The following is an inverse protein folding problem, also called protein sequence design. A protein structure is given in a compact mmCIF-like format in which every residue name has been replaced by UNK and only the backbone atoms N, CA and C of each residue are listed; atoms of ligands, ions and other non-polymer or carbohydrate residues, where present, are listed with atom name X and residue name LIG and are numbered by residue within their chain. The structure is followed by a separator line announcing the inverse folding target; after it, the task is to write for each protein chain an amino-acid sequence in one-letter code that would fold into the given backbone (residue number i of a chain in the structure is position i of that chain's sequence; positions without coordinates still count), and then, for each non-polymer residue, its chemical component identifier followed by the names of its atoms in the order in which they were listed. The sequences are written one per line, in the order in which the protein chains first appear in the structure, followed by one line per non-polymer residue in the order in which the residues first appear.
data_IF_933569751395
#
_entry.id   IF_933569751395
#
_cell.length_a   1.000
_cell.length_b   1.000
_cell.length_c   1.000
_cell.angle_alpha   90.00
_cell.angle_beta   90.00
_cell.angle_gamma   90.00
#
_symmetry.space_group_name_H-M   'P 1'
#
loop_
_entity.id
_entity.type
_entity.pdbx_description
1 polymer ?
#
# COMPACT_ATOMS: atom_id res chain seq x y z
N UNK A 1 -16.47 -33.78 -31.65
CA UNK A 1 -15.50 -32.90 -31.36
C UNK A 1 -16.20 -31.49 -30.46
N UNK A 2 -15.72 -31.35 -28.80
CA UNK A 2 -16.27 -30.43 -28.24
C UNK A 2 -15.07 -30.34 -27.30
N UNK A 3 -13.68 -30.71 -27.02
CA UNK A 3 -12.36 -31.13 -25.84
C UNK A 3 -11.73 -29.71 -26.32
N UNK A 4 -11.43 -29.26 -26.90
CA UNK A 4 -10.56 -27.93 -27.63
C UNK A 4 -10.71 -26.54 -26.60
N UNK A 5 -11.93 -26.62 -26.39
CA UNK A 5 -12.29 -24.82 -25.75
C UNK A 5 -11.94 -24.71 -24.35
N UNK A 6 -12.44 -25.98 -23.66
CA UNK A 6 -12.57 -25.74 -22.43
C UNK A 6 -11.18 -25.62 -22.04
N UNK A 7 -10.36 -26.37 -22.73
CA UNK A 7 -8.53 -26.77 -21.93
C UNK A 7 -8.16 -25.33 -21.87
N UNK A 8 -8.00 -24.33 -23.44
CA UNK A 8 -7.75 -23.26 -23.61
C UNK A 8 -7.83 -22.17 -22.57
N UNK A 9 -9.48 -22.41 -21.56
CA UNK A 9 -10.41 -21.47 -21.20
C UNK A 9 -9.34 -21.36 -19.95
N UNK A 10 -9.30 -22.58 -19.32
CA UNK A 10 -9.12 -22.81 -18.11
C UNK A 10 -7.27 -22.36 -18.04
N UNK A 11 -6.38 -22.78 -19.08
CA UNK A 11 -4.94 -22.06 -19.06
C UNK A 11 -4.86 -20.80 -19.07
N UNK A 12 -5.91 -20.02 -20.29
CA UNK A 12 -5.86 -18.43 -20.21
C UNK A 12 -6.61 -18.06 -18.32
N UNK A 13 -7.04 -18.56 -17.85
CA UNK A 13 -7.25 -18.08 -16.59
C UNK A 13 -6.16 -18.48 -15.50
N UNK A 14 -5.44 -19.35 -15.89
CA UNK A 14 -4.52 -19.72 -15.09
C UNK A 14 -3.34 -18.32 -15.48
N UNK A 15 -3.15 -17.63 -16.85
CA UNK A 15 -2.40 -16.99 -16.76
C UNK A 15 -2.62 -15.03 -16.33
N UNK A 16 -4.20 -15.24 -16.35
CA UNK A 16 -4.44 -14.34 -15.99
C UNK A 16 -4.68 -13.86 -14.50
N UNK A 17 -4.45 -14.73 -14.07
CA UNK A 17 -4.42 -14.40 -12.47
C UNK A 17 -2.77 -14.12 -12.32
N UNK A 18 -2.15 -13.12 -13.30
CA UNK A 18 -1.32 -11.96 -12.44
C UNK A 18 -1.35 -12.28 -11.22
N UNK A 19 -0.48 -12.11 -10.38
CA UNK A 19 -0.57 -12.26 -8.81
C UNK A 19 -1.10 -10.92 -8.33
N UNK A 20 -2.50 -10.88 -7.59
CA UNK A 20 -3.30 -9.87 -6.94
C UNK A 20 -2.27 -8.93 -6.52
N UNK A 21 -2.12 -7.74 -6.32
CA UNK A 21 -1.18 -6.71 -5.48
C UNK A 21 -1.66 -6.81 -4.81
N UNK A 22 -0.14 -7.20 -3.66
CA UNK A 22 -0.20 -7.37 -2.26
C UNK A 22 -0.12 -5.86 -1.34
N UNK A 23 -1.64 -5.50 -0.58
CA UNK A 23 -1.22 -4.22 -0.29
C UNK A 23 -0.98 -3.98 1.21
N UNK A 24 -0.12 -3.52 1.81
CA UNK A 24 -0.17 -3.83 3.66
C UNK A 24 -0.96 -1.91 4.08
N UNK A 25 -1.85 -1.94 4.59
CA UNK A 25 -2.43 -0.26 4.98
C UNK A 25 -1.94 -0.63 6.65
N UNK A 26 -1.05 0.17 7.03
CA UNK A 26 -0.74 0.36 8.44
C UNK A 26 -1.28 1.88 8.74
N UNK A 27 -2.21 1.77 10.03
CA UNK A 27 -2.88 3.42 10.69
C UNK A 27 -2.96 2.58 12.16
N UNK A 28 -2.82 3.23 13.12
CA UNK A 28 -3.29 3.12 14.52
C UNK A 28 -4.34 3.31 14.74
N UNK A 29 -5.55 4.26 13.68
CA UNK A 29 -7.00 4.79 13.30
C UNK A 29 -7.32 4.02 12.36
N UNK A 30 -8.35 2.82 13.18
CA UNK A 30 -8.71 2.05 12.01
C UNK A 30 -10.06 2.33 10.99
N UNK A 31 -10.72 3.86 11.50
CA UNK A 31 -11.31 4.58 10.80
C UNK A 31 -10.63 4.76 9.24
N UNK A 32 -9.96 5.30 9.62
CA UNK A 32 -8.40 5.81 8.37
C UNK A 32 -7.85 5.25 7.81
N UNK A 33 -7.62 4.10 8.17
CA UNK A 33 -7.00 2.69 7.68
C UNK A 33 -8.21 2.17 6.76
N UNK A 34 -10.01 2.05 7.52
CA UNK A 34 -10.71 1.44 6.43
C UNK A 34 -11.09 2.51 5.21
N UNK A 35 -10.86 3.48 5.27
CA UNK A 35 -10.99 4.69 4.57
C UNK A 35 -10.29 4.60 3.05
N UNK A 36 -8.73 4.51 3.57
CA UNK A 36 -7.35 4.21 2.11
C UNK A 36 -7.92 3.23 1.86
N UNK A 37 -7.97 2.41 2.84
CA UNK A 37 -8.24 0.63 1.72
C UNK A 37 -9.51 0.89 0.85
N UNK A 38 -10.30 1.46 1.11
CA UNK A 38 -11.69 1.65 0.12
C UNK A 38 -11.46 2.94 -1.34
N UNK A 39 -10.21 3.88 -1.22
CA UNK A 39 -10.20 4.59 -1.96
C UNK A 39 -9.48 3.73 -2.40
N UNK A 40 -8.24 2.84 -2.23
CA UNK A 40 -7.38 1.87 -3.08
C UNK A 40 -8.02 1.25 -4.07
N UNK A 41 -8.80 0.82 -3.76
CA UNK A 41 -10.05 -0.83 -4.10
C UNK A 41 -10.87 0.15 -4.96
N UNK A 42 -11.14 1.18 -5.12
CA UNK A 42 -12.12 1.73 -5.71
C UNK A 42 -11.15 2.45 -7.17
N UNK A 43 -9.75 2.62 -6.96
CA UNK A 43 -8.46 3.11 -7.98
C UNK A 43 -8.25 1.45 -8.61
N UNK A 44 -8.31 0.51 -8.27
CA UNK A 44 -7.42 -0.95 -8.32
C UNK A 44 -7.99 -1.76 -7.78
N UNK A 45 -9.04 -2.80 -9.08
CA UNK A 45 -9.54 -3.66 -8.11
C UNK A 45 -8.76 -4.94 -7.51
N UNK A 46 -7.42 -5.79 -8.11
CA UNK A 46 -6.65 -6.49 -8.23
C UNK A 46 -6.00 -6.45 -6.64
N UNK A 47 -6.23 -6.18 -5.97
CA UNK A 47 -5.98 -6.09 -4.32
C UNK A 47 -5.66 -7.45 -3.32
N UNK A 48 -4.66 -8.17 -3.04
CA UNK A 48 -4.65 -8.35 -1.57
C UNK A 48 -4.51 -7.79 -0.26
N UNK A 49 -5.26 -7.54 0.46
CA UNK A 49 -5.42 -6.21 1.26
C UNK A 49 -4.90 -7.17 2.33
N UNK A 50 -3.79 -6.40 2.74
CA UNK A 50 -3.09 -6.76 4.69
C UNK A 50 -3.35 -5.38 5.75
N UNK A 51 -3.35 -5.66 6.51
CA UNK A 51 -3.69 -4.37 7.46
C UNK A 51 -2.91 -4.94 9.13
N UNK A 52 -2.50 -3.62 9.33
CA UNK A 52 -1.61 -3.60 10.83
C UNK A 52 -2.21 -2.42 11.55
N UNK A 53 -2.41 -2.37 13.00
CA UNK A 53 -3.19 -1.18 13.51
C UNK A 53 -1.88 -0.81 14.37
N UNK A 54 -0.53 -0.95 13.92
CA UNK A 54 0.74 -0.62 14.81
C UNK A 54 2.04 -0.67 14.12
N UNK A 55 2.95 -0.20 14.02
CA UNK A 55 4.15 -0.76 13.79
C UNK A 55 4.82 -2.02 14.00
N UNK A 56 4.71 -3.08 15.07
CA UNK A 56 5.00 -4.08 15.36
C UNK A 56 4.40 -5.02 14.75
N UNK A 57 2.83 -4.74 14.14
CA UNK A 57 2.16 -6.00 13.24
C UNK A 57 2.50 -5.66 12.17
N UNK A 58 2.73 -4.27 11.66
CA UNK A 58 3.92 -4.25 10.13
C UNK A 58 4.59 -4.84 10.17
N UNK A 59 5.17 -4.79 10.88
CA UNK A 59 6.78 -5.71 10.66
C UNK A 59 6.68 -6.73 10.50
N UNK A 60 5.95 -6.97 11.87
CA UNK A 60 5.80 -8.82 11.41
C UNK A 60 4.98 -9.54 10.41
N UNK A 61 4.08 -8.30 9.43
CA UNK A 61 3.25 -8.83 8.12
C UNK A 61 4.61 -8.94 7.15
N UNK A 62 5.69 -7.72 7.36
CA UNK A 62 6.28 -7.57 5.97
C UNK A 62 7.47 -8.87 6.36
N UNK A 63 7.64 -9.47 7.44
CA UNK A 63 8.41 -10.56 7.65
C UNK A 63 8.01 -12.18 6.67
N UNK A 64 6.66 -11.93 6.90
CA UNK A 64 6.05 -13.34 6.65
C UNK A 64 5.34 -13.52 5.21
N UNK A 65 5.07 -12.21 4.60
CA UNK A 65 4.32 -11.88 3.91
C UNK A 65 4.78 -11.02 2.61
N UNK A 66 4.91 -11.71 1.33
CA UNK A 66 5.53 -10.73 0.49
C UNK A 66 4.96 -9.58 0.01
N UNK A 67 5.06 -8.63 0.38
CA UNK A 67 4.32 -7.28 0.21
C UNK A 67 4.86 -6.07 -0.83
N UNK A 68 4.18 -6.01 -2.07
CA UNK A 68 4.11 -5.12 -2.88
C UNK A 68 4.34 -3.52 -2.79
N UNK A 69 3.69 -3.34 -1.81
CA UNK A 69 3.35 -1.64 -1.56
C UNK A 69 2.77 -1.87 0.03
N UNK A 70 3.29 -0.98 0.60
CA UNK A 70 3.60 -0.50 1.92
C UNK A 70 2.40 0.91 2.20
N UNK A 71 1.13 1.30 2.47
CA UNK A 71 0.39 2.64 3.15
C UNK A 71 1.14 2.34 4.44
N UNK A 72 1.82 3.57 5.24
CA UNK A 72 1.95 3.61 6.32
C UNK A 72 2.13 5.10 7.00
N UNK A 73 0.76 5.47 7.95
CA UNK A 73 0.59 6.51 8.72
C UNK A 73 1.94 6.94 9.46
N UNK A 74 2.24 8.56 9.06
CA UNK A 74 3.37 9.06 9.72
C UNK A 74 3.17 9.02 11.10
N UNK A 75 2.13 9.53 11.33
CA UNK A 75 1.85 9.01 12.89
C UNK A 75 2.56 8.00 13.75
N UNK A 76 2.09 6.91 13.22
CA UNK A 76 3.05 5.86 13.92
C UNK A 76 4.34 5.29 13.62
N UNK A 77 5.08 6.21 13.17
CA UNK A 77 6.55 6.54 13.23
C UNK A 77 7.31 7.23 14.19
N UNK A 78 8.06 6.44 14.60
CA UNK A 78 9.50 6.73 16.09
C UNK A 78 10.40 7.33 14.72
N UNK A 79 11.37 8.01 15.86
CA UNK A 79 12.27 8.13 15.45
C UNK A 79 13.46 7.22 14.73
N UNK A 80 13.53 6.06 15.18
CA UNK A 80 14.69 5.13 14.45
C UNK A 80 13.52 4.08 13.88
N UNK A 81 12.03 4.04 13.42
CA UNK A 81 11.46 2.99 12.61
C UNK A 81 11.30 3.19 11.05
N UNK A 82 11.84 4.75 10.49
CA UNK A 82 12.58 4.71 8.85
C UNK A 82 13.66 3.76 9.15
N UNK A 83 14.22 3.69 9.60
CA UNK A 83 15.54 2.68 9.22
C UNK A 83 15.48 1.93 9.33
N UNK A 84 14.67 0.79 10.22
CA UNK A 84 13.80 -0.46 9.84
C UNK A 84 13.00 -0.32 8.99
N UNK A 85 12.15 0.44 8.36
CA UNK A 85 11.61 -0.03 7.05
C UNK A 85 12.34 0.59 6.19
N UNK A 86 13.56 1.15 6.04
CA UNK A 86 14.33 1.18 4.68
C UNK A 86 15.18 -0.47 4.77
N UNK A 87 15.33 -1.20 5.97
CA UNK A 87 15.80 -2.49 5.55
C UNK A 87 15.10 -3.61 4.64
N UNK A 88 13.44 -3.22 4.79
CA UNK A 88 13.03 -4.23 3.74
C UNK A 88 12.81 -4.31 2.36
N UNK A 89 13.67 -5.12 2.10
CA UNK A 89 13.61 -5.11 0.59
C UNK A 89 12.33 -5.65 -0.44
N UNK A 90 12.26 -4.84 -0.79
CA UNK A 90 11.04 -5.24 -2.45
C UNK A 90 9.87 -4.67 -2.06
N UNK A 91 9.58 -3.95 -0.92
CA UNK A 91 8.47 -3.71 -0.80
C UNK A 91 8.36 -1.68 -1.10
N UNK A 92 7.55 -1.14 -1.84
CA UNK A 92 7.66 0.02 -2.32
C UNK A 92 6.68 0.77 -0.55
N UNK A 93 7.07 2.04 0.06
CA UNK A 93 6.35 2.16 0.91
C UNK A 93 6.21 3.52 0.65
N UNK A 94 4.68 3.98 0.54
CA UNK A 94 3.85 5.17 0.74
C UNK A 94 3.89 5.51 2.23
N UNK A 95 4.47 6.79 2.27
CA UNK A 95 3.95 7.63 3.70
C UNK A 95 2.64 8.16 3.79
N UNK A 96 1.88 8.15 4.56
CA UNK A 96 0.37 8.77 4.30
C UNK A 96 0.56 9.87 5.68
N UNK A 97 0.66 10.69 5.14
CA UNK A 97 -0.10 12.23 6.30
C UNK A 97 -1.50 12.39 6.25
N UNK A 98 -1.72 12.94 7.31
CA UNK A 98 -3.44 13.37 7.63
C UNK A 98 -2.81 14.85 7.97
N UNK A 99 -4.02 15.23 8.41
CA UNK A 99 -4.04 16.98 8.86
C UNK A 99 -3.89 17.01 10.16
N UNK A 100 -3.61 16.16 11.28
CA UNK A 100 -3.46 15.54 12.66
C UNK A 100 -1.87 15.22 12.86
N UNK A 101 -1.37 14.89 11.65
CA UNK A 101 0.21 14.57 11.38
C UNK A 101 1.16 16.15 11.89
N UNK A 102 1.32 16.37 12.91
CA UNK A 102 2.93 17.17 12.97
C UNK A 102 3.70 17.19 12.05
N UNK A 103 4.01 18.19 11.06
CA UNK A 103 5.13 18.09 10.35
C UNK A 103 6.04 17.74 11.35
N UNK A 104 6.86 16.53 11.12
CA UNK A 104 7.88 15.99 12.27
C UNK A 104 9.26 16.53 11.25
N UNK A 105 10.36 16.70 12.33
CA UNK A 105 11.28 17.58 11.98
C UNK A 105 11.78 16.44 10.94
N UNK A 106 11.45 16.00 10.38
CA UNK A 106 11.83 14.53 9.36
C UNK A 106 11.45 14.63 8.26
N UNK A 107 10.34 15.03 8.01
CA UNK A 107 9.74 15.56 6.64
C UNK A 107 10.52 15.48 5.59
N UNK A 108 11.45 16.63 5.31
CA UNK A 108 12.77 16.44 4.35
C UNK A 108 13.79 15.20 4.11
N UNK A 109 13.66 14.51 5.59
CA UNK A 109 14.50 13.33 5.37
C UNK A 109 14.04 12.13 4.73
N UNK A 110 12.89 12.08 4.78
CA UNK A 110 12.00 10.89 4.82
C UNK A 110 11.44 11.17 3.14
N UNK A 111 10.50 12.55 2.52
CA UNK A 111 10.45 12.29 0.92
C UNK A 111 11.01 12.12 0.22
N UNK A 112 12.71 12.03 0.41
CA UNK A 112 13.80 12.00 -0.43
C UNK A 112 13.95 10.44 -0.69
N UNK A 113 13.21 9.35 0.20
CA UNK A 113 13.86 7.89 0.55
C UNK A 113 12.21 7.15 -0.01
N UNK A 114 11.29 8.01 -0.22
CA UNK A 114 9.61 7.40 0.14
C UNK A 114 8.40 8.49 -0.26
N UNK A 115 7.75 7.87 -1.43
CA UNK A 115 6.39 8.55 -2.00
C UNK A 115 5.52 8.85 -0.51
N UNK A 116 4.85 10.27 -0.64
CA UNK A 116 4.33 10.99 0.57
C UNK A 116 2.77 11.19 -0.48
N UNK A 117 1.84 10.64 0.33
CA UNK A 117 0.53 10.75 -0.11
C UNK A 117 0.00 11.64 1.07
N UNK A 118 -0.66 13.05 0.90
CA UNK A 118 -1.40 13.84 1.09
C UNK A 118 -2.77 13.57 1.69
N UNK A 119 -3.72 13.60 2.72
CA UNK A 119 -5.23 12.67 2.51
C UNK A 119 -5.68 13.98 2.75
N UNK A 120 -4.68 15.64 1.93
CA UNK A 120 -5.65 16.28 2.61
C UNK A 120 -6.54 17.41 1.92
N UNK A 121 -6.68 17.26 0.10
CA UNK A 121 -6.68 17.90 -0.70
C UNK A 121 -8.64 17.90 -1.43
N UNK A 122 -8.82 16.40 -1.37
CA UNK A 122 -10.06 15.77 -1.25
C UNK A 122 -10.18 14.41 -1.73
N UNK A 123 -11.26 14.20 -1.98
CA UNK A 123 -11.02 12.70 -2.53
C UNK A 123 -10.75 12.23 -2.99
N UNK A 124 -10.91 13.49 -4.40
CA UNK A 124 -10.57 13.37 -6.12
C UNK A 124 -9.15 13.39 -6.39
N UNK A 125 -8.47 14.60 -5.44
CA UNK A 125 -6.87 14.06 -5.15
C UNK A 125 -6.86 13.37 -4.71
N UNK A 126 -7.06 12.20 -3.72
CA UNK A 126 -5.92 11.18 -3.44
C UNK A 126 -6.51 9.86 -4.01
N UNK A 127 -7.57 10.08 -4.64
CA UNK A 127 -7.76 9.16 -5.84
C UNK A 127 -6.77 8.94 -6.78
N UNK A 128 -6.06 10.35 -7.62
CA UNK A 128 -5.45 10.84 -8.44
C UNK A 128 -4.08 10.59 -8.23
N UNK A 129 -3.98 10.34 -6.79
CA UNK A 129 -2.61 10.68 -6.12
C UNK A 129 -2.28 8.85 -5.93
N UNK A 130 -3.14 7.75 -5.50
CA UNK A 130 -3.28 6.46 -5.64
C UNK A 130 -3.29 5.84 -6.80
N UNK A 131 -3.98 6.35 -7.83
CA UNK A 131 -4.07 5.77 -9.07
C UNK A 131 -2.76 5.98 -9.92
N UNK A 132 -2.15 6.97 -9.57
CA UNK A 132 -0.65 7.24 -9.71
C UNK A 132 0.38 6.71 -9.27
N UNK A 133 0.28 6.02 -8.44
CA UNK A 133 1.25 5.68 -7.11
C UNK A 133 1.11 3.85 -7.97
N UNK A 134 -0.33 3.61 -8.27
CA UNK A 134 -0.37 2.00 -8.97
C UNK A 134 0.17 1.85 -10.48
N UNK A 135 -0.03 3.14 -11.06
CA UNK A 135 0.47 2.89 -12.54
C UNK A 135 2.29 3.16 -12.33
N UNK A 136 2.60 3.61 -11.73
CA UNK A 136 4.40 3.64 -11.48
C UNK A 136 4.54 2.09 -10.66
N UNK A 137 3.90 1.13 -10.93
CA UNK A 137 3.97 -0.12 -10.43
C UNK A 137 3.63 -1.26 -11.31
N UNK A 138 3.35 -0.91 -12.58
CA UNK A 138 2.90 -1.80 -13.65
C UNK A 138 3.99 -1.46 -14.65
#
# INVERSE_FOLDING_TARGET
MYVINTLQSQYIRQIIHLTALRVLFADDIELYRYSLILTAQACRSDLAVFEAGSILDTLAILQKEDIDLLFINITMLKDTDPLVLAAVKNTKIILVKDNSGRSTAYENQWISKYTMLNLEKSLDASKADISRIFHDLS
#
